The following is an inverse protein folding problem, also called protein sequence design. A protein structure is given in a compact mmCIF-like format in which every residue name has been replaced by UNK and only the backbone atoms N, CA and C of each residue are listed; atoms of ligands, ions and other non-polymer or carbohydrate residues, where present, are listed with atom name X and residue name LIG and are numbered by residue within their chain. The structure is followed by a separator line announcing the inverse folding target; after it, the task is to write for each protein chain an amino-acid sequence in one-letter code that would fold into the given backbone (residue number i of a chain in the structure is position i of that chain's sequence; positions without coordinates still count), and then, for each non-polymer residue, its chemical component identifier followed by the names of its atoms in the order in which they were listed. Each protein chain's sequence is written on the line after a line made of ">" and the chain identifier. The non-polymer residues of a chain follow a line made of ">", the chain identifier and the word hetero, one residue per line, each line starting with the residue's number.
data_IF_476815449726
#
_entry.id   IF_476815449726
#
_cell.length_a   1.000
_cell.length_b   1.000
_cell.length_c   1.000
_cell.angle_alpha   90.00
_cell.angle_beta   90.00
_cell.angle_gamma   90.00
#
_symmetry.space_group_name_H-M   'P 1'
#
loop_
_entity.id
_entity.type
_entity.pdbx_description
1 polymer ?
#
# COMPACT_ATOMS: atom_id res chain seq x y z
N UNK A 1 -1.89 -13.89 3.56
CA UNK A 1 -3.02 -13.85 2.96
C UNK A 1 -3.67 -12.79 2.64
N UNK A 2 -2.92 -12.07 0.94
CA UNK A 2 -3.25 -11.37 0.10
C UNK A 2 -4.07 -11.58 -0.97
N UNK A 3 -5.15 -10.63 -0.84
CA UNK A 3 -6.44 -10.92 -1.81
C UNK A 3 -7.14 -12.22 -2.02
N UNK A 4 -7.05 -12.92 -0.74
CA UNK A 4 -8.30 -14.06 -0.56
C UNK A 4 -7.78 -15.51 -1.62
N UNK A 5 -6.66 -15.39 -2.16
CA UNK A 5 -5.91 -16.44 -2.43
C UNK A 5 -5.14 -17.36 -1.97
N UNK A 6 -5.18 -18.76 -2.50
CA UNK A 6 -3.95 -18.86 -1.42
C UNK A 6 -2.76 -19.35 -1.64
N UNK A 7 -2.23 -18.85 -2.98
CA UNK A 7 -0.81 -18.29 -3.37
C UNK A 7 -0.89 -17.50 -4.89
N UNK A 8 0.25 -17.27 -4.91
CA UNK A 8 0.24 -16.31 -6.52
C UNK A 8 -0.38 -17.21 -7.57
N UNK A 9 0.64 -18.79 -7.97
CA UNK A 9 0.14 -19.59 -8.31
C UNK A 9 -1.05 -19.39 -9.03
N UNK A 10 -2.04 -19.65 -8.07
CA UNK A 10 -3.52 -19.73 -8.32
C UNK A 10 -4.02 -18.63 -8.74
N UNK A 11 -3.91 -17.69 -8.22
CA UNK A 11 -4.21 -16.03 -8.81
C UNK A 11 -4.16 -15.62 -10.42
N UNK A 12 -2.79 -16.36 -10.97
CA UNK A 12 -2.48 -16.03 -12.11
C UNK A 12 -3.29 -17.18 -13.24
N UNK A 13 -3.41 -18.60 -12.91
CA UNK A 13 -4.28 -19.46 -13.07
C UNK A 13 -5.42 -19.06 -13.27
N UNK A 14 -6.34 -18.19 -12.51
CA UNK A 14 -7.26 -17.89 -12.42
C UNK A 14 -7.79 -17.23 -13.36
N UNK A 15 -6.70 -16.07 -13.63
CA UNK A 15 -6.96 -14.89 -14.39
C UNK A 15 -6.82 -15.28 -15.91
N UNK A 16 -6.41 -16.19 -15.98
CA UNK A 16 -5.65 -16.91 -17.60
C UNK A 16 -6.86 -17.69 -18.04
N UNK A 17 -7.26 -18.39 -17.01
CA UNK A 17 -9.22 -18.72 -17.01
C UNK A 17 -9.96 -18.09 -17.72
N UNK A 18 -9.83 -17.15 -16.80
CA UNK A 18 -10.86 -16.09 -17.30
C UNK A 18 -10.75 -15.33 -18.62
N UNK A 19 -9.31 -15.11 -19.12
CA UNK A 19 -8.97 -14.69 -20.84
C UNK A 19 -9.56 -15.61 -21.74
N UNK A 20 -9.96 -16.65 -21.83
CA UNK A 20 -9.94 -18.28 -22.96
C UNK A 20 -11.56 -18.04 -22.79
N UNK A 21 -12.61 -17.44 -22.24
CA UNK A 21 -14.01 -16.98 -22.31
C UNK A 21 -14.50 -15.93 -23.21
N UNK A 22 -13.86 -14.75 -23.65
CA UNK A 22 -14.08 -14.26 -24.66
C UNK A 22 -12.72 -14.27 -25.83
N UNK A 23 -13.77 -14.78 -27.02
CA UNK A 23 -13.22 -14.79 -28.11
C UNK A 23 -13.49 -13.70 -29.18
N UNK A 24 -13.00 -13.30 -30.34
CA UNK A 24 -12.76 -11.85 -30.27
C UNK A 24 -13.72 -11.78 -31.49
N UNK A 25 -13.89 -10.44 -31.80
CA UNK A 25 -14.35 -9.51 -32.49
C UNK A 25 -14.49 -10.03 -34.22
N UNK A 26 -15.68 -9.78 -34.80
CA UNK A 26 -16.12 -9.84 -36.24
C UNK A 26 -16.65 -8.70 -36.74
N UNK A 27 -16.42 -7.91 -37.28
CA UNK A 27 -17.44 -6.91 -38.15
C UNK A 27 -17.67 -7.93 -39.38
N UNK A 28 -19.31 -7.72 -40.12
CA UNK A 28 -19.13 -7.17 -41.35
C UNK A 28 -20.85 -6.56 -41.53
N UNK A 29 -20.27 -5.70 -42.35
CA UNK A 29 -21.40 -4.88 -43.36
C UNK A 29 -21.71 -6.13 -44.41
N UNK A 30 -23.43 -6.07 -44.83
CA UNK A 30 -23.70 -5.78 -46.18
C UNK A 30 -25.32 -5.89 -46.69
N UNK A 31 -25.81 -4.49 -46.75
CA UNK A 31 -26.80 -4.04 -48.31
C UNK A 31 -27.94 -5.06 -48.40
N UNK A 32 -29.33 -4.80 -48.44
CA UNK A 32 -29.71 -4.92 -49.92
C UNK A 32 -30.74 -3.77 -49.08
N UNK A 33 -31.10 -2.76 -50.17
CA UNK A 33 -31.97 -2.12 -50.91
C UNK A 33 -33.78 -2.16 -50.41
N UNK A 34 -34.32 -0.74 -50.01
CA UNK A 34 -35.16 -0.05 -51.08
C UNK A 34 -36.59 -0.68 -51.65
N UNK A 35 -37.61 0.14 -51.69
CA UNK A 35 -37.81 1.98 -51.43
C UNK A 35 -39.51 1.15 -51.50
N UNK A 36 -40.17 2.21 -51.54
CA UNK A 36 -41.63 3.08 -51.60
C UNK A 36 -42.83 3.13 -50.95
N UNK A 37 -43.00 4.52 -50.23
CA UNK A 37 -44.77 4.73 -50.11
C UNK A 37 -45.44 4.91 -51.33
N UNK A 38 -46.92 4.84 -51.70
CA UNK A 38 -47.14 5.84 -50.74
C UNK A 38 -49.22 5.88 -50.10
N UNK A 39 -49.14 6.38 -49.00
CA UNK A 39 -50.54 7.25 -48.79
C UNK A 39 -51.76 6.89 -48.42
N UNK A 40 -52.56 7.41 -47.88
CA UNK A 40 -53.78 8.05 -47.25
C UNK A 40 -54.92 7.35 -46.34
N UNK A 41 -55.68 7.31 -45.28
CA UNK A 41 -56.71 7.34 -44.96
C UNK A 41 -56.53 6.82 -43.33
N UNK A 42 -56.57 7.97 -42.21
CA UNK A 42 -57.96 8.51 -41.15
C UNK A 42 -58.62 6.85 -40.93
N UNK A 43 -58.46 7.22 -39.45
CA UNK A 43 -59.18 7.48 -38.55
C UNK A 43 -58.81 7.99 -36.77
N UNK A 44 -59.31 9.01 -36.57
CA UNK A 44 -59.27 9.09 -34.90
C UNK A 44 -59.69 8.26 -34.21
N UNK A 45 -58.97 8.42 -32.71
CA UNK A 45 -59.66 8.41 -31.95
C UNK A 45 -58.35 9.41 -30.63
N UNK A 46 -59.07 10.38 -30.51
CA UNK A 46 -57.97 11.06 -29.46
C UNK A 46 -58.19 10.35 -28.01
N UNK A 47 -57.20 10.33 -27.47
CA UNK A 47 -56.92 10.03 -26.17
C UNK A 47 -56.14 11.07 -25.17
N UNK A 48 -56.00 12.10 -24.75
CA UNK A 48 -54.99 13.16 -24.38
C UNK A 48 -54.73 12.27 -23.16
N UNK A 49 -53.64 11.62 -23.18
CA UNK A 49 -53.14 11.18 -21.83
C UNK A 49 -51.55 12.18 -21.76
N UNK A 50 -52.01 12.50 -20.61
CA UNK A 50 -50.48 13.80 -21.05
C UNK A 50 -49.04 13.65 -20.89
N UNK A 51 -48.60 13.78 -21.72
CA UNK A 51 -47.39 13.36 -21.92
C UNK A 51 -45.90 14.23 -21.38
N UNK A 52 -46.35 15.24 -20.79
CA UNK A 52 -45.36 15.30 -19.68
C UNK A 52 -44.94 14.46 -18.49
N UNK A 53 -46.04 13.47 -18.48
CA UNK A 53 -45.64 12.35 -17.14
C UNK A 53 -44.34 11.52 -17.78
N UNK A 54 -44.31 11.05 -18.95
CA UNK A 54 -43.17 10.42 -19.40
C UNK A 54 -42.27 11.52 -19.83
N UNK A 55 -42.30 12.12 -19.72
CA UNK A 55 -41.26 12.71 -20.08
C UNK A 55 -40.18 13.51 -18.84
N UNK A 56 -41.11 13.67 -18.32
CA UNK A 56 -40.72 14.19 -16.57
C UNK A 56 -39.79 12.65 -16.15
N UNK A 57 -40.45 11.78 -16.01
CA UNK A 57 -39.85 10.61 -15.45
C UNK A 57 -38.29 10.50 -16.55
N UNK A 58 -38.33 10.65 -17.77
CA UNK A 58 -36.81 10.57 -18.35
C UNK A 58 -35.85 10.95 -17.87
N UNK A 59 -36.21 12.75 -17.49
CA UNK A 59 -35.58 13.51 -17.31
C UNK A 59 -35.03 13.39 -15.71
N UNK A 60 -35.82 12.72 -15.02
CA UNK A 60 -35.72 12.59 -13.55
C UNK A 60 -34.44 11.04 -13.73
N UNK A 61 -34.54 9.97 -14.18
CA UNK A 61 -33.47 9.24 -14.56
C UNK A 61 -32.46 9.35 -15.18
N UNK A 62 -32.24 10.90 -16.08
CA UNK A 62 -31.49 11.05 -16.58
C UNK A 62 -30.54 11.99 -16.04
N UNK A 63 -31.56 12.47 -14.60
CA UNK A 63 -30.61 13.95 -14.01
C UNK A 63 -30.11 12.51 -12.79
N UNK A 64 -30.89 11.59 -12.22
CA UNK A 64 -30.11 10.85 -11.30
C UNK A 64 -29.48 9.67 -11.77
N UNK A 65 -29.34 10.02 -12.85
CA UNK A 65 -27.67 9.03 -13.89
C UNK A 65 -26.62 9.94 -13.81
N UNK A 66 -27.06 10.91 -13.58
CA UNK A 66 -25.94 12.31 -13.76
C UNK A 66 -25.22 12.54 -12.33
N UNK A 67 -26.51 12.38 -11.42
CA UNK A 67 -25.94 12.78 -10.14
C UNK A 67 -25.10 11.53 -9.57
N UNK A 68 -26.10 10.19 -9.96
CA UNK A 68 -24.51 9.07 -9.76
C UNK A 68 -23.52 9.13 -10.39
N UNK A 69 -22.96 9.51 -11.45
CA UNK A 69 -22.30 9.64 -12.40
C UNK A 69 -21.05 10.45 -11.42
N UNK A 70 -21.79 11.76 -11.09
CA UNK A 70 -21.07 12.55 -10.27
C UNK A 70 -20.63 12.36 -8.76
N UNK A 71 -21.23 11.85 -8.45
CA UNK A 71 -20.81 11.03 -7.46
C UNK A 71 -19.57 10.26 -7.65
N UNK A 72 -20.12 9.53 -8.57
CA UNK A 72 -19.03 8.39 -8.79
C UNK A 72 -17.36 9.02 -9.25
N UNK A 73 -17.38 10.10 -9.85
CA UNK A 73 -16.53 10.81 -10.18
C UNK A 73 -15.98 11.58 -8.94
N UNK A 74 -16.55 11.91 -7.79
CA UNK A 74 -16.14 12.48 -6.99
C UNK A 74 -15.70 11.43 -5.89
N UNK A 75 -15.52 10.07 -6.07
CA UNK A 75 -15.00 9.08 -5.33
C UNK A 75 -13.59 8.64 -5.49
N UNK A 76 -13.31 8.99 -6.77
CA UNK A 76 -12.19 8.77 -7.04
C UNK A 76 -10.34 9.51 -6.65
N UNK A 77 -10.64 10.85 -5.87
CA UNK A 77 -9.51 11.03 -5.61
C UNK A 77 -9.11 11.84 -4.38
N UNK A 78 -9.73 10.69 -3.31
CA UNK A 78 -9.29 10.69 -1.85
C UNK A 78 -8.01 9.81 -1.65
N UNK A 79 -8.06 8.48 -2.40
CA UNK A 79 -6.75 8.26 -2.25
C UNK A 79 -5.71 8.30 -2.82
N UNK A 80 -5.00 9.22 -3.33
CA UNK A 80 -3.81 9.55 -3.29
C UNK A 80 -3.16 11.07 -1.86
N UNK A 81 -4.44 11.70 -1.82
CA UNK A 81 -3.97 13.18 -1.04
C UNK A 81 -3.57 12.38 0.67
N UNK A 82 -3.89 11.34 1.06
CA UNK A 82 -3.71 11.11 2.62
C UNK A 82 -2.44 9.88 2.63
N UNK A 83 -2.05 9.56 1.81
CA UNK A 83 -0.57 8.85 2.20
C UNK A 83 0.68 9.32 1.74
N UNK A 84 1.11 9.58 3.41
CA UNK A 84 1.86 9.91 3.77
C UNK A 84 3.02 8.88 3.09
N UNK A 85 4.33 9.29 2.73
CA UNK A 85 5.71 8.55 2.84
C UNK A 85 6.50 8.33 3.96
N UNK A 86 7.74 7.46 4.02
CA UNK A 86 8.57 7.27 4.88
C UNK A 86 9.89 7.26 4.33
N UNK A 87 10.76 7.17 4.75
CA UNK A 87 12.18 7.14 4.58
C UNK A 87 13.26 6.81 5.70
N UNK A 88 14.17 5.43 5.64
CA UNK A 88 15.73 5.38 6.41
C UNK A 88 15.99 6.37 6.38
N UNK A 89 16.82 6.80 7.44
CA UNK A 89 17.77 7.96 8.12
C UNK A 89 19.12 6.97 8.13
N UNK A 90 19.37 6.03 8.29
CA UNK A 90 20.36 5.32 8.87
C UNK A 90 20.32 4.63 10.05
N UNK A 91 19.73 5.37 11.00
CA UNK A 91 19.33 5.27 11.94
C UNK A 91 17.46 4.93 12.63
N UNK A 92 16.76 5.68 12.00
CA UNK A 92 15.10 5.36 11.70
C UNK A 92 14.18 5.61 10.99
N UNK A 93 13.08 5.41 10.87
CA UNK A 93 12.30 6.07 10.08
C UNK A 93 11.98 7.70 9.82
N UNK A 94 12.08 8.68 8.76
CA UNK A 94 11.16 10.00 9.27
C UNK A 94 9.72 10.01 8.14
N UNK A 95 9.21 10.69 8.29
CA UNK A 95 8.18 11.24 7.42
C UNK A 95 8.56 12.30 5.72
N UNK A 96 8.21 11.98 4.82
CA UNK A 96 8.61 12.38 3.63
C UNK A 96 7.30 12.50 2.88
N UNK A 97 7.49 13.55 2.12
CA UNK A 97 6.17 13.20 0.81
C UNK A 97 6.32 12.20 0.30
N UNK A 98 5.37 11.69 -0.35
CA UNK A 98 6.03 10.53 -1.31
C UNK A 98 6.40 11.44 -2.88
N UNK A 99 6.60 12.36 -2.93
CA UNK A 99 7.14 12.77 -4.22
C UNK A 99 8.62 13.10 -4.35
N UNK A 100 9.09 12.93 -3.26
CA UNK A 100 10.96 13.56 -2.80
C UNK A 100 11.62 12.11 -3.86
N UNK A 101 10.95 11.22 -4.16
CA UNK A 101 12.33 10.28 -5.10
C UNK A 101 11.50 8.95 -4.78
N UNK A 102 12.49 7.42 -5.24
CA UNK A 102 12.26 6.31 -5.16
C UNK A 102 12.85 5.67 -3.90
N UNK A 103 14.09 6.70 -3.56
CA UNK A 103 14.96 5.91 -2.97
C UNK A 103 15.74 6.96 -1.62
N UNK A 104 15.94 6.68 -0.77
CA UNK A 104 16.78 7.24 0.08
C UNK A 104 18.51 7.56 0.16
N UNK A 105 19.12 8.77 0.94
CA UNK A 105 20.72 8.52 0.24
C UNK A 105 21.21 6.83 1.17
N UNK A 106 20.16 6.31 2.20
CA UNK A 106 21.08 5.14 2.24
C UNK A 106 20.31 4.07 1.32
N UNK A 107 20.19 4.27 0.05
CA UNK A 107 19.58 3.45 -1.30
C UNK A 107 18.70 2.38 -0.88
N UNK A 108 17.71 2.73 0.79
CA UNK A 108 16.78 2.19 0.48
C UNK A 108 15.31 2.40 -0.01
N UNK A 109 14.51 1.96 -0.17
CA UNK A 109 13.43 2.43 -1.05
C UNK A 109 12.56 3.27 -0.14
N UNK A 110 11.77 4.26 -0.76
CA UNK A 110 10.98 5.18 0.35
C UNK A 110 9.46 4.26 0.36
N UNK A 111 9.24 4.13 0.95
CA UNK A 111 7.68 3.56 1.84
C UNK A 111 6.64 3.97 2.06
N UNK A 112 5.35 3.68 2.06
CA UNK A 112 4.34 4.50 2.21
C UNK A 112 4.21 4.10 3.81
N UNK A 113 3.75 5.41 4.70
CA UNK A 113 3.79 5.22 6.21
C UNK A 113 2.92 4.27 6.73
N UNK A 114 4.37 3.43 7.30
CA UNK A 114 3.39 2.28 8.14
C UNK A 114 3.96 2.74 9.57
N UNK A 115 2.34 2.75 10.37
CA UNK A 115 2.78 3.14 11.60
C UNK A 115 3.44 2.81 12.83
N UNK A 116 3.80 1.24 12.57
CA UNK A 116 4.11 -0.05 13.21
C UNK A 116 5.36 0.44 13.17
N UNK A 117 6.25 0.51 11.97
CA UNK A 117 7.87 0.04 11.74
C UNK A 117 8.19 1.67 11.90
N UNK A 118 7.24 2.75 11.27
CA UNK A 118 7.68 4.18 12.11
C UNK A 118 8.10 4.25 13.53
N UNK A 119 6.83 4.00 14.15
CA UNK A 119 7.27 4.26 15.72
C UNK A 119 8.45 3.46 16.13
N UNK A 120 8.07 1.90 16.19
CA UNK A 120 9.09 0.77 17.01
C UNK A 120 10.16 0.35 16.06
N UNK A 121 10.49 0.67 14.92
CA UNK A 121 11.99 0.31 14.25
C UNK A 121 13.28 1.65 14.16
N UNK A 122 13.74 1.24 14.79
CA UNK A 122 15.32 2.01 15.28
C UNK A 122 16.25 1.28 15.49
N UNK A 123 17.46 1.87 15.07
CA UNK A 123 18.89 1.35 15.73
C UNK A 123 18.83 2.23 17.12
N UNK A 124 19.73 1.85 17.99
CA UNK A 124 20.07 2.06 19.39
C UNK A 124 20.99 1.52 19.76
N UNK A 125 22.10 2.84 20.78
CA UNK A 125 23.13 2.30 21.30
C UNK A 125 22.63 1.47 22.51
N UNK A 126 23.35 0.19 22.99
CA UNK A 126 23.69 -0.37 24.02
C UNK A 126 23.94 -0.47 25.07
N UNK A 127 23.99 -0.18 26.18
CA UNK A 127 25.08 -0.79 27.18
C UNK A 127 24.84 -2.02 28.52
N UNK A 128 25.31 -1.84 29.45
CA UNK A 128 25.20 -2.83 30.61
C UNK A 128 23.95 -2.44 31.44
N UNK A 129 23.28 -1.22 31.29
CA UNK A 129 21.85 -0.51 32.08
C UNK A 129 20.86 -0.66 30.79
N UNK A 130 21.03 -1.13 30.00
CA UNK A 130 20.07 -1.71 28.98
C UNK A 130 18.87 -3.16 29.30
N UNK A 131 17.89 -2.87 29.22
CA UNK A 131 16.99 -3.58 29.20
C UNK A 131 16.93 -4.30 28.21
N UNK A 132 17.40 -5.88 27.97
CA UNK A 132 17.44 -6.82 26.84
C UNK A 132 16.33 -7.35 26.62
N UNK A 133 15.61 -8.36 27.57
CA UNK A 133 14.68 -8.69 28.17
C UNK A 133 13.44 -8.66 28.48
N UNK A 134 11.83 -8.52 28.48
CA UNK A 134 11.08 -8.21 28.96
C UNK A 134 11.29 -9.18 30.64
N UNK A 135 10.90 -7.67 31.58
CA UNK A 135 11.01 -9.12 32.91
C UNK A 135 9.97 -9.56 33.41
N UNK A 136 8.57 -9.49 32.44
CA UNK A 136 7.33 -9.85 32.85
C UNK A 136 7.05 -11.82 31.96
N UNK A 137 7.85 -11.79 30.95
CA UNK A 137 8.00 -13.06 30.27
C UNK A 137 9.59 -13.81 29.44
N UNK A 138 10.33 -12.95 29.87
CA UNK A 138 12.14 -12.88 29.15
C UNK A 138 11.94 -12.92 27.61
N UNK A 139 11.28 -12.03 27.33
CA UNK A 139 10.85 -12.31 25.78
C UNK A 139 12.39 -10.89 25.41
N UNK A 140 12.98 -11.32 23.98
CA UNK A 140 13.66 -10.32 23.70
C UNK A 140 12.89 -9.16 23.37
N UNK A 141 13.83 -7.59 24.08
CA UNK A 141 13.20 -6.71 23.57
C UNK A 141 13.90 -5.50 22.30
N UNK A 142 15.13 -6.29 22.20
CA UNK A 142 16.18 -5.76 21.08
C UNK A 142 16.72 -7.18 20.53
N UNK A 143 16.32 -7.07 18.98
CA UNK A 143 16.90 -7.48 17.72
C UNK A 143 18.34 -6.65 17.01
N UNK A 144 19.01 -8.21 16.74
CA UNK A 144 20.55 -7.51 16.10
C UNK A 144 21.05 -8.01 15.19
N UNK A 145 21.95 -7.27 13.97
CA UNK A 145 22.35 -7.70 12.80
C UNK A 145 23.66 -7.69 13.03
N UNK A 146 24.89 -8.04 12.50
CA UNK A 146 26.22 -9.02 13.02
C UNK A 146 26.68 -7.99 11.48
N UNK A 147 27.39 -6.99 10.81
CA UNK A 147 27.68 -6.58 10.16
C UNK A 147 29.38 -6.97 9.34
N UNK A 148 29.85 -6.77 8.82
CA UNK A 148 30.90 -8.00 8.04
C UNK A 148 31.99 -7.46 8.28
N UNK A 149 32.08 -6.27 8.88
CA UNK A 149 33.17 -6.10 9.72
C UNK A 149 32.91 -6.25 11.27
N UNK A 150 32.23 -7.14 11.73
CA UNK A 150 32.22 -7.80 12.97
C UNK A 150 31.26 -6.81 14.01
N UNK A 151 30.83 -5.90 13.67
CA UNK A 151 30.33 -4.80 14.53
C UNK A 151 28.78 -5.41 14.78
N UNK A 152 28.11 -4.84 16.27
CA UNK A 152 26.92 -5.47 16.43
C UNK A 152 26.01 -3.79 15.76
N UNK A 153 24.79 -4.08 15.07
CA UNK A 153 23.46 -3.08 14.75
C UNK A 153 22.27 -3.34 16.41
N UNK A 154 22.05 -2.55 17.11
CA UNK A 154 21.10 -3.19 17.44
C UNK A 154 19.60 -2.57 17.53
N UNK A 155 18.40 -2.92 17.60
CA UNK A 155 17.15 -2.64 16.60
C UNK A 155 16.20 -2.81 17.83
N UNK A 156 15.17 -2.07 17.84
CA UNK A 156 13.93 -2.07 18.66
C UNK A 156 12.84 -2.69 18.31
N UNK A 157 13.16 -3.28 16.96
CA UNK A 157 11.70 -4.18 16.52
C UNK A 157 12.09 -5.44 16.14
N UNK A 158 11.39 -6.06 15.32
CA UNK A 158 12.08 -7.68 14.72
C UNK A 158 12.19 -7.26 12.94
N UNK A 159 12.51 -7.71 12.32
CA UNK A 159 12.19 -7.56 10.84
C UNK A 159 13.19 -7.95 9.78
N UNK A 160 13.34 -6.86 8.91
CA UNK A 160 14.24 -6.77 7.78
C UNK A 160 15.65 -5.49 8.03
N UNK A 161 16.86 -5.72 7.99
CA UNK A 161 17.67 -5.10 7.88
C UNK A 161 17.13 -3.61 7.12
N UNK A 162 17.33 -2.52 6.81
CA UNK A 162 16.46 -1.52 6.02
C UNK A 162 17.28 -1.42 4.27
N UNK A 163 18.74 -1.64 4.58
CA UNK A 163 19.65 -1.53 3.81
C UNK A 163 19.62 -2.61 3.15
N UNK A 164 20.60 -4.36 3.74
CA UNK A 164 20.76 -5.60 3.11
C UNK A 164 19.60 -6.26 2.78
N UNK A 165 18.18 -6.14 3.33
CA UNK A 165 17.01 -7.21 3.58
C UNK A 165 17.49 -7.97 4.40
N UNK A 166 18.64 -8.76 5.34
CA UNK A 166 18.45 -9.74 5.99
C UNK A 166 17.86 -9.99 6.87
N UNK A 167 17.43 -10.80 7.46
CA UNK A 167 16.71 -10.65 8.62
C UNK A 167 17.22 -10.39 10.25
N UNK A 168 16.32 -9.18 11.30
CA UNK A 168 17.27 -9.20 12.25
C UNK A 168 17.01 -10.63 12.91
N UNK A 169 18.04 -11.01 13.71
CA UNK A 169 18.17 -11.78 14.94
C UNK A 169 17.76 -11.24 16.38
N UNK A 170 17.17 -12.22 17.07
CA UNK A 170 16.62 -11.83 18.71
C UNK A 170 17.67 -11.55 19.22
N UNK A 171 17.91 -10.99 20.36
CA UNK A 171 19.14 -10.79 21.03
C UNK A 171 19.19 -11.87 22.31
N UNK A 172 20.52 -12.52 22.57
CA UNK A 172 20.38 -13.65 23.31
C UNK A 172 21.11 -13.43 24.30
N UNK A 173 21.48 -13.94 25.51
CA UNK A 173 22.34 -13.87 26.38
C UNK A 173 24.04 -13.98 26.23
N UNK A 174 24.19 -15.02 24.85
CA UNK A 174 25.56 -14.68 24.54
C UNK A 174 26.01 -13.97 23.97
N UNK A 175 25.17 -12.85 23.40
CA UNK A 175 25.48 -11.75 22.08
C UNK A 175 25.41 -10.75 22.89
N UNK A 176 24.48 -10.85 24.38
CA UNK A 176 24.98 -9.79 25.09
C UNK A 176 26.37 -9.83 25.67
N UNK A 177 26.77 -10.92 26.41
CA UNK A 177 28.09 -10.86 27.14
C UNK A 177 29.36 -10.69 26.56
N UNK A 178 28.75 -11.02 24.66
CA UNK A 178 29.76 -11.46 23.95
C UNK A 178 30.49 -9.58 23.39
N UNK A 179 29.39 -8.89 23.24
CA UNK A 179 29.60 -7.87 22.63
C UNK A 179 29.21 -6.82 23.21
N UNK A 180 28.22 -6.80 23.77
CA UNK A 180 27.97 -5.27 25.02
C UNK A 180 29.13 -5.22 25.45
N UNK A 181 29.65 -3.56 25.33
CA UNK A 181 31.01 -2.71 26.22
C UNK A 181 30.20 -3.07 27.41
N UNK A 182 31.32 -3.54 28.28
CA UNK A 182 31.08 -2.82 30.33
C UNK A 182 31.52 -1.64 30.53
N UNK A 183 32.38 -1.30 29.36
CA UNK A 183 33.08 0.52 30.29
C UNK A 183 32.60 1.06 29.24
N UNK A 184 31.80 2.27 29.67
CA UNK A 184 32.04 3.76 28.41
C UNK A 184 32.79 4.59 29.03
N UNK A 185 34.31 4.59 28.30
CA UNK A 185 35.20 5.87 28.05
C UNK A 185 34.42 6.53 27.86
N UNK A 186 34.25 7.33 28.99
CA UNK A 186 34.03 9.00 28.66
C UNK A 186 35.20 9.66 28.55
N UNK A 187 35.91 10.39 27.61
CA UNK A 187 37.23 11.29 27.47
C UNK A 187 36.56 12.55 28.90
N UNK A 188 35.53 12.96 28.82
CA UNK A 188 35.42 13.48 30.07
C UNK A 188 35.73 13.40 31.59
N UNK A 189 35.78 11.61 31.93
CA UNK A 189 36.00 10.95 33.45
C UNK A 189 37.48 10.66 33.26
N UNK A 190 38.43 11.07 32.44
CA UNK A 190 39.69 11.17 32.16
C UNK A 190 40.22 12.74 33.46
N UNK A 191 41.07 12.38 34.29
CA UNK A 191 41.50 14.01 34.73
C UNK A 191 42.50 13.67 33.89
N UNK A 192 42.88 15.04 33.15
CA UNK A 192 43.83 15.72 32.39
C UNK A 192 44.85 16.37 33.28
N UNK A 193 45.76 16.05 33.55
CA UNK A 193 47.08 16.47 34.54
C UNK A 193 47.20 17.79 33.39
#
# INVERSE_FOLDING_TARGET
>A
MYLGYQDYAEYVKKIKAKKLDVGPLHTNLKDKNETKDPSTGTEAKSNKKSWHSASILGAFALTLLLVLYLLFQNKTSEVADSINCMTWTGRFYEKIPCSKGSYSEYGTAIEPYDKKRFENFRIVDVDITTSFFSEQNQKPLLWYYKTENGEIEYYTAPGLHPVNGKTLKAVTEYIIEKYVPIHQNKPSSFISD
#
